data_IF_094216877173
#
_entry.id   IF_094216877173
#
_cell.length_a   1.000
_cell.length_b   1.000
_cell.length_c   1.000
_cell.angle_alpha   90.00
_cell.angle_beta   90.00
_cell.angle_gamma   90.00
#
_symmetry.space_group_name_H-M   'P 1'
#
loop_
_entity.id
_entity.type
_entity.pdbx_description
1 polymer ?
#
# COMPACT_ATOMS: atom_id res chain seq x y z
N UNK A 1 0.75 16.99 -27.18
CA UNK A 1 0.19 16.59 -25.28
C UNK A 1 0.99 17.09 -24.07
N UNK A 2 0.23 17.54 -23.26
CA UNK A 2 0.61 18.33 -21.91
C UNK A 2 1.43 16.65 -21.41
N UNK A 3 2.59 17.35 -20.72
CA UNK A 3 3.66 16.46 -20.41
C UNK A 3 2.60 15.32 -19.33
N UNK A 4 2.16 14.04 -19.02
CA UNK A 4 1.49 13.09 -18.46
C UNK A 4 2.32 13.15 -17.16
N UNK A 5 3.53 13.61 -16.92
CA UNK A 5 4.47 13.40 -15.72
C UNK A 5 4.76 14.66 -15.78
N UNK A 6 4.57 15.09 -14.12
CA UNK A 6 4.51 15.43 -13.05
C UNK A 6 5.71 15.48 -11.88
N UNK A 7 6.67 16.44 -11.89
CA UNK A 7 7.65 15.94 -11.12
C UNK A 7 7.66 17.15 -9.42
N UNK A 8 7.95 16.36 -8.56
CA UNK A 8 7.81 17.13 -7.20
C UNK A 8 8.98 16.85 -6.43
N UNK A 9 9.89 17.62 -6.02
CA UNK A 9 10.68 17.68 -5.22
C UNK A 9 10.74 18.36 -4.01
N UNK A 10 10.91 17.49 -3.01
CA UNK A 10 10.81 17.87 -1.62
C UNK A 10 12.42 18.43 -1.03
N UNK A 11 12.51 19.23 -0.41
CA UNK A 11 13.62 20.16 0.05
C UNK A 11 14.40 18.90 1.25
N UNK A 12 14.07 18.28 1.61
CA UNK A 12 14.29 17.20 2.64
C UNK A 12 13.83 15.74 2.59
N UNK A 13 14.66 15.13 2.90
CA UNK A 13 14.02 13.40 2.98
C UNK A 13 13.16 13.23 4.49
N UNK A 14 11.76 13.34 3.71
CA UNK A 14 10.99 12.80 5.16
C UNK A 14 10.35 11.57 5.32
N UNK A 15 10.92 10.95 4.26
CA UNK A 15 10.30 9.42 4.29
C UNK A 15 9.39 9.18 3.09
N UNK A 16 8.80 7.85 3.28
CA UNK A 16 7.90 7.67 1.94
C UNK A 16 6.71 7.70 2.49
N UNK A 17 6.14 7.70 3.60
CA UNK A 17 4.98 8.75 4.19
C UNK A 17 4.44 9.91 3.26
N UNK A 18 5.76 10.93 3.57
CA UNK A 18 5.45 13.01 3.23
C UNK A 18 5.31 12.36 1.50
N UNK A 19 6.58 11.81 1.01
CA UNK A 19 6.42 11.20 -0.30
C UNK A 19 5.42 10.70 -1.11
N UNK A 20 4.34 9.69 -0.60
CA UNK A 20 3.37 9.42 -0.96
C UNK A 20 2.45 10.58 -0.27
N UNK A 21 1.92 11.15 0.76
CA UNK A 21 1.39 12.09 0.97
C UNK A 21 0.80 13.63 -0.19
N UNK A 22 2.40 13.66 -1.10
CA UNK A 22 2.89 14.83 -0.88
C UNK A 22 2.07 14.53 -2.71
N UNK A 23 2.36 12.81 -3.51
CA UNK A 23 1.57 12.86 -4.41
C UNK A 23 0.61 12.55 -4.21
N UNK A 24 -0.40 11.90 -3.18
CA UNK A 24 -2.16 12.02 -2.76
C UNK A 24 -2.61 13.93 -2.98
N UNK A 25 -1.91 15.35 -2.38
CA UNK A 25 -2.37 15.68 -2.68
C UNK A 25 -2.44 16.51 -3.94
N UNK A 26 -1.17 16.26 -4.59
CA UNK A 26 -1.00 16.92 -6.02
C UNK A 26 -1.50 15.88 -7.00
N UNK A 27 -2.34 14.68 -6.69
CA UNK A 27 -3.14 13.88 -7.73
C UNK A 27 -4.40 14.37 -8.47
N UNK A 28 -4.95 14.51 -9.55
CA UNK A 28 -5.81 14.86 -9.80
C UNK A 28 -6.84 14.38 -10.36
N UNK A 29 -6.71 12.67 -10.34
CA UNK A 29 -7.34 11.32 -10.95
C UNK A 29 -8.37 10.94 -9.81
N UNK A 30 -9.49 10.60 -9.92
CA UNK A 30 -10.35 9.73 -8.93
C UNK A 30 -9.67 8.46 -8.18
N UNK A 31 -9.02 7.84 -9.10
CA UNK A 31 -8.36 6.67 -8.66
C UNK A 31 -6.90 6.79 -8.24
N UNK A 32 -6.56 6.32 -6.88
CA UNK A 32 -4.55 6.56 -6.95
C UNK A 32 -4.33 5.50 -6.81
N UNK A 33 -2.96 5.11 -7.59
CA UNK A 33 -2.49 3.81 -7.13
C UNK A 33 -0.60 4.61 -7.32
N UNK A 34 -0.16 3.65 -6.33
CA UNK A 34 1.74 3.93 -5.62
C UNK A 34 2.31 2.96 -6.13
N UNK A 35 3.40 3.21 -6.70
CA UNK A 35 4.22 2.67 -7.37
C UNK A 35 5.92 2.79 -6.48
N UNK A 36 6.23 2.23 -5.91
CA UNK A 36 7.56 1.91 -4.89
C UNK A 36 9.27 2.00 -5.98
N UNK A 37 9.88 3.20 -5.40
CA UNK A 37 10.70 3.21 -6.35
C UNK A 37 12.01 1.50 -7.02
N UNK A 38 11.62 0.63 -5.84
CA UNK A 38 12.45 -0.63 -6.30
C UNK A 38 11.39 -1.91 -6.85
N UNK A 39 10.03 -1.32 -7.04
CA UNK A 39 9.12 -2.29 -7.53
C UNK A 39 8.68 -1.70 -9.34
N UNK A 40 8.17 -2.89 -9.82
CA UNK A 40 7.67 -2.87 -11.18
C UNK A 40 6.37 -2.95 -11.17
N UNK A 41 5.27 -2.39 -12.13
CA UNK A 41 4.00 -3.12 -12.52
C UNK A 41 3.92 -3.25 -13.66
N UNK A 42 3.56 -4.89 -14.03
CA UNK A 42 3.04 -5.44 -15.40
C UNK A 42 2.28 -4.86 -15.89
N UNK A 43 2.07 -5.06 -17.46
CA UNK A 43 1.11 -4.08 -18.41
C UNK A 43 0.02 -5.19 -17.99
N UNK A 44 -1.19 -3.72 -18.34
CA UNK A 44 -2.60 -4.01 -17.80
C UNK A 44 -2.82 -4.09 -16.43
N UNK A 45 -2.09 -3.99 -15.37
CA UNK A 45 -2.33 -3.42 -14.18
C UNK A 45 -3.65 -2.57 -13.56
N UNK A 46 -3.44 -1.16 -14.51
CA UNK A 46 -5.01 -0.47 -14.04
C UNK A 46 -5.71 -0.47 -14.86
N UNK A 47 -6.25 -1.01 -15.97
CA UNK A 47 -6.66 -1.86 -16.41
C UNK A 47 -7.79 -2.81 -15.98
N UNK A 48 -7.00 -3.72 -15.30
CA UNK A 48 -7.58 -4.74 -14.85
C UNK A 48 -8.27 -4.27 -13.51
N UNK A 49 -7.14 -3.32 -12.74
CA UNK A 49 -7.62 -2.68 -11.41
C UNK A 49 -9.25 -1.71 -11.70
N UNK A 50 -9.12 -1.03 -12.72
CA UNK A 50 -10.32 -0.40 -13.18
C UNK A 50 -11.42 -1.24 -13.48
N UNK A 51 -11.37 -2.21 -14.10
CA UNK A 51 -12.69 -3.22 -14.26
C UNK A 51 -12.70 -3.61 -13.27
N UNK A 52 -12.15 -4.08 -12.15
CA UNK A 52 -12.68 -4.44 -10.80
C UNK A 52 -13.44 -3.93 -10.23
N UNK A 53 -13.27 -2.63 -10.89
CA UNK A 53 -14.17 -1.05 -9.74
C UNK A 53 -15.48 -1.25 -10.37
N UNK A 54 -15.46 -1.57 -11.74
CA UNK A 54 -16.58 -1.24 -12.72
C UNK A 54 -17.43 -2.32 -12.51
N UNK A 55 -16.97 -3.87 -12.04
CA UNK A 55 -17.76 -5.04 -12.07
C UNK A 55 -18.57 -5.02 -10.15
N UNK A 56 -17.56 -4.34 -9.31
CA UNK A 56 -17.55 -4.96 -8.03
C UNK A 56 -17.81 -2.66 -7.14
N UNK A 57 -18.80 -2.01 -7.62
CA UNK A 57 -18.83 -0.37 -7.10
C UNK A 57 -18.77 -0.37 -5.75
N UNK A 58 -19.07 -1.30 -5.17
CA UNK A 58 -19.21 -1.47 -3.15
C UNK A 58 -17.31 -1.07 -2.83
N UNK A 59 -16.44 -1.88 -3.96
CA UNK A 59 -15.41 -1.51 -3.67
C UNK A 59 -14.54 -0.57 -3.74
N UNK A 60 -14.03 0.38 -2.34
CA UNK A 60 -13.32 1.16 -3.00
C UNK A 60 -11.28 1.64 -2.77
N UNK A 61 -11.24 -0.03 -2.64
CA UNK A 61 -9.93 -0.53 -2.67
C UNK A 61 -9.75 -1.47 -3.25
N UNK A 62 -8.47 -1.71 -3.79
CA UNK A 62 -8.74 -3.32 -4.38
C UNK A 62 -6.63 -3.68 -4.60
N UNK A 63 -6.40 -4.88 -4.30
CA UNK A 63 -4.52 -5.11 -4.49
C UNK A 63 -5.10 -6.29 -5.24
N UNK A 64 -3.66 -6.15 -6.22
CA UNK A 64 -3.32 -6.98 -6.93
C UNK A 64 -2.84 -8.67 -6.44
N UNK A 65 -2.72 -9.54 -6.66
CA UNK A 65 -0.87 -10.46 -6.37
C UNK A 65 -0.18 -9.71 -6.95
N UNK A 66 1.43 -10.50 -6.48
CA UNK A 66 2.40 -9.99 -6.71
C UNK A 66 3.73 -11.11 -6.89
N UNK A 67 4.54 -10.59 -7.82
CA UNK A 67 5.54 -11.70 -8.13
C UNK A 67 6.88 -11.17 -7.44
N UNK A 68 7.58 -12.14 -6.51
CA UNK A 68 8.76 -11.98 -5.41
C UNK A 68 9.92 -12.33 -5.87
N UNK A 69 10.90 -11.31 -6.29
CA UNK A 69 12.58 -11.34 -6.95
C UNK A 69 13.82 -10.91 -6.01
N UNK A 70 14.29 -11.74 -5.21
CA UNK A 70 14.76 -11.42 -3.99
C UNK A 70 16.82 -11.93 -5.03
N UNK A 71 17.65 -11.10 -4.84
CA UNK A 71 18.59 -11.32 -5.75
C UNK A 71 18.99 -11.78 -6.45
N UNK A 72 17.97 -11.51 -7.72
CA UNK A 72 18.03 -11.72 -9.03
C UNK A 72 16.84 -13.15 -9.20
N UNK A 73 16.62 -14.06 -7.89
CA UNK A 73 15.85 -14.93 -8.39
C UNK A 73 14.28 -15.13 -7.99
N UNK A 74 13.24 -15.52 -8.41
CA UNK A 74 12.09 -15.46 -7.65
C UNK A 74 11.39 -16.49 -6.77
N UNK A 75 11.14 -15.68 -5.47
CA UNK A 75 10.91 -16.90 -4.56
C UNK A 75 9.66 -16.61 -4.01
N UNK A 76 8.91 -17.82 -3.38
CA UNK A 76 7.79 -17.84 -3.29
C UNK A 76 7.44 -17.54 -1.85
N UNK A 77 6.65 -16.34 -1.55
CA UNK A 77 6.45 -15.76 -0.19
C UNK A 77 5.56 -16.90 0.47
N UNK A 78 5.87 -17.33 1.75
CA UNK A 78 5.34 -17.76 2.93
C UNK A 78 3.53 -17.65 3.08
N UNK A 79 3.72 -18.70 3.46
CA UNK A 79 1.99 -18.52 3.28
C UNK A 79 1.51 -17.75 3.80
N UNK A 80 1.90 -16.96 4.97
CA UNK A 80 1.61 -15.89 6.39
C UNK A 80 1.42 -14.25 5.40
N UNK A 81 2.07 -14.23 4.17
CA UNK A 81 2.26 -13.08 3.08
C UNK A 81 1.28 -13.63 2.02
N UNK A 82 0.49 -14.78 2.05
CA UNK A 82 -0.47 -14.53 0.96
C UNK A 82 -1.73 -13.87 1.33
N UNK A 83 -1.84 -12.99 -0.01
CA UNK A 83 -2.92 -11.87 0.10
C UNK A 83 -4.36 -12.69 -0.22
N UNK A 84 -4.96 -11.85 0.66
CA UNK A 84 -6.78 -11.88 0.57
C UNK A 84 -7.52 -10.99 0.15
N UNK A 85 -8.85 -10.94 -0.37
CA UNK A 85 -9.97 -10.47 -0.68
C UNK A 85 -10.92 -10.12 0.68
N UNK A 86 -11.75 -9.09 0.57
CA UNK A 86 -13.10 -8.95 1.63
C UNK A 86 -12.46 -8.23 2.99
N UNK A 87 -13.09 -8.62 3.93
CA UNK A 87 -13.05 -8.11 5.56
C UNK A 87 -11.81 -8.54 5.69
N UNK A 88 -10.60 -8.21 5.60
CA UNK A 88 -9.48 -8.67 6.08
C UNK A 88 -8.58 -8.20 7.08
N UNK A 89 -9.39 -7.43 8.07
CA UNK A 89 -8.91 -6.65 9.14
C UNK A 89 -7.93 -7.46 10.04
N UNK A 90 -8.74 -8.43 10.55
CA UNK A 90 -8.15 -9.92 11.35
C UNK A 90 -6.82 -9.95 10.64
N UNK A 91 -6.57 -10.48 9.25
CA UNK A 91 -5.22 -10.81 8.59
C UNK A 91 -4.53 -9.96 8.37
N UNK A 92 -4.83 -8.45 8.76
CA UNK A 92 -3.80 -7.27 8.63
C UNK A 92 -3.19 -7.10 10.16
N UNK A 93 -3.77 -7.60 11.11
CA UNK A 93 -3.22 -7.01 12.44
C UNK A 93 -1.88 -7.84 12.70
N UNK A 94 -1.87 -9.35 12.12
CA UNK A 94 -0.47 -10.13 12.64
C UNK A 94 0.67 -8.78 11.62
N UNK A 95 0.68 -8.62 10.33
CA UNK A 95 1.25 -8.41 9.38
C UNK A 95 0.58 -7.48 7.98
N UNK A 96 1.49 -6.73 7.91
CA UNK A 96 1.52 -6.11 6.58
C UNK A 96 1.18 -7.09 5.37
N UNK A 97 -0.05 -7.07 4.73
CA UNK A 97 -0.69 -8.16 3.69
C UNK A 97 -1.34 -7.18 2.74
N UNK A 98 -0.81 -6.10 2.64
CA UNK A 98 -1.14 -5.09 1.79
C UNK A 98 0.34 -4.70 1.22
N UNK A 99 0.60 -4.26 -0.10
CA UNK A 99 1.58 -3.53 -0.52
C UNK A 99 1.59 -2.38 -1.20
N UNK A 100 1.71 -1.44 -0.62
CA UNK A 100 1.89 0.20 -1.69
C UNK A 100 1.55 0.00 -3.34
N UNK A 101 2.60 -0.49 -3.87
CA UNK A 101 2.53 -1.00 -5.35
C UNK A 101 1.81 -1.84 -5.87
N UNK A 102 0.56 -2.76 -5.39
CA UNK A 102 0.14 -3.44 -5.20
C UNK A 102 -1.55 -3.01 -5.40
N UNK A 103 -1.94 -2.10 -4.41
CA UNK A 103 -3.15 -1.38 -4.56
C UNK A 103 -3.31 -0.26 -5.47
N UNK A 104 -4.90 -0.23 -5.68
CA UNK A 104 -5.55 1.18 -6.56
C UNK A 104 -6.83 1.32 -5.54
N UNK A 105 -6.81 2.39 -5.13
CA UNK A 105 -7.59 3.03 -4.06
C UNK A 105 -8.69 4.32 -4.83
N UNK A 106 -9.76 4.94 -4.20
CA UNK A 106 -10.23 5.91 -4.30
C UNK A 106 -10.09 7.01 -3.70
N UNK A 107 -10.05 8.33 -4.16
CA UNK A 107 -9.49 9.56 -3.38
C UNK A 107 -10.39 9.93 -2.25
N UNK A 108 -11.35 9.52 -2.20
CA UNK A 108 -12.73 9.25 -0.84
C UNK A 108 -12.17 8.60 0.42
N UNK A 109 -11.39 7.75 0.36
CA UNK A 109 -10.84 6.88 1.33
C UNK A 109 -9.65 7.88 1.91
N UNK A 110 -8.82 8.59 1.15
CA UNK A 110 -8.00 9.48 1.95
C UNK A 110 -8.73 10.81 2.88
N UNK A 111 -9.68 11.26 2.28
CA UNK A 111 -10.67 12.24 3.00
C UNK A 111 -11.61 11.36 4.27
N UNK A 112 -11.75 10.20 4.29
CA UNK A 112 -12.61 10.10 5.52
C UNK A 112 -11.89 9.08 6.48
N UNK A 113 -10.79 8.73 5.92
CA UNK A 113 -9.64 7.74 6.82
C UNK A 113 -8.50 8.17 7.27
N UNK A 114 -8.02 9.34 6.30
CA UNK A 114 -7.20 10.22 6.70
C UNK A 114 -5.61 9.58 5.27
N UNK A 115 -4.09 10.21 5.57
CA UNK A 115 -3.36 10.04 4.81
C UNK A 115 -2.34 9.30 5.83
N UNK A 116 -1.19 9.31 5.03
CA UNK A 116 -0.16 8.33 5.74
C UNK A 116 0.21 8.74 7.13
N UNK A 117 0.90 8.57 7.46
CA UNK A 117 0.53 9.38 9.81
C UNK A 117 2.71 9.47 8.82
N UNK A 118 3.06 10.61 9.19
CA UNK A 118 4.25 11.07 8.53
C UNK A 118 5.30 10.97 9.77
N UNK A 119 4.53 11.03 11.00
CA UNK A 119 5.13 10.30 12.58
C UNK A 119 5.84 9.05 12.56
N UNK A 120 5.59 8.43 12.15
CA UNK A 120 6.04 6.81 11.55
C UNK A 120 7.06 6.54 10.74
N UNK A 121 8.38 6.66 11.39
CA UNK A 121 9.63 6.04 10.05
C UNK A 121 9.01 5.19 9.44
N UNK A 122 8.68 3.93 9.63
CA UNK A 122 8.49 2.73 9.36
C UNK A 122 6.84 2.11 9.53
N UNK A 123 6.56 0.91 8.80
CA UNK A 123 5.29 0.88 8.78
C UNK A 123 4.27 1.65 8.93
N UNK A 124 4.09 2.94 8.09
CA UNK A 124 3.16 4.13 7.69
C UNK A 124 2.11 3.22 6.67
N UNK A 125 2.39 2.11 5.85
CA UNK A 125 1.46 1.62 5.11
C UNK A 125 0.80 0.12 5.76
N UNK A 126 1.34 0.00 6.71
CA UNK A 126 0.56 -0.98 8.31
C UNK A 126 -0.61 -0.42 8.70
N UNK A 127 -0.19 1.48 9.23
CA UNK A 127 -0.92 2.09 9.75
C UNK A 127 -2.26 2.42 8.87
N UNK A 128 -1.96 2.82 8.03
CA UNK A 128 -3.38 3.24 7.09
C UNK A 128 -3.93 2.07 6.24
N UNK A 129 -3.12 0.54 6.06
CA UNK A 129 -4.40 -0.39 5.95
C UNK A 129 -5.09 -1.09 7.11
N UNK A 130 -4.59 -0.64 7.81
CA UNK A 130 -5.37 -1.46 9.80
C UNK A 130 -6.79 -0.03 9.34
N UNK A 131 -6.54 1.02 9.47
CA UNK A 131 -7.51 2.21 9.21
C UNK A 131 -8.52 1.68 7.97
N UNK A 132 -8.15 1.49 6.81
CA UNK A 132 -8.92 1.11 6.27
C UNK A 132 -9.39 -0.23 6.39
N UNK A 133 -8.80 -1.18 6.69
CA UNK A 133 -9.60 -2.71 6.37
C UNK A 133 -10.99 -2.90 7.69
N UNK A 134 -10.34 -1.93 9.10
CA UNK A 134 -11.40 -1.59 9.96
C UNK A 134 -12.46 -1.14 9.49
N UNK A 135 -13.08 -0.78 8.23
CA UNK A 135 -14.00 -0.41 7.59
C UNK A 135 -14.75 -0.13 6.37
N UNK A 136 -13.71 -0.85 5.70
CA UNK A 136 -13.74 -0.78 3.72
C UNK A 136 -13.70 -2.46 3.87
N UNK A 137 -14.15 -3.46 2.64
CA UNK A 137 -13.60 -4.42 2.79
C UNK A 137 -12.14 -4.24 1.41
N UNK A 138 -11.56 -5.37 1.03
CA UNK A 138 -10.21 -5.37 0.28
C UNK A 138 -10.31 -6.00 -0.92
N UNK A 139 -10.74 -5.29 -2.08
CA UNK A 139 -11.09 -6.17 -2.86
C UNK A 139 -9.29 -6.97 -3.63
N UNK A 140 -9.44 -8.10 -3.89
CA UNK A 140 -8.23 -8.93 -4.70
C UNK A 140 -8.35 -9.07 -5.87
N UNK A 141 -7.72 -8.50 -6.59
CA UNK A 141 -7.85 -9.76 -8.10
C UNK A 141 -5.80 -10.71 -7.67
N UNK A 142 -6.69 -11.79 -8.18
CA UNK A 142 -5.42 -13.09 -7.66
C UNK A 142 -4.09 -12.91 -9.01
N UNK A 143 -4.49 -12.52 -10.08
CA UNK A 143 -3.61 -12.13 -11.17
C UNK A 143 -2.61 -11.37 -10.61
N UNK A 144 -1.29 -11.47 -10.47
CA UNK A 144 0.08 -10.76 -10.35
C UNK A 144 0.03 -9.79 -11.54
N UNK A 145 0.29 -8.50 -10.73
CA UNK A 145 0.49 -7.70 -11.77
C UNK A 145 1.71 -6.44 -11.07
N UNK A 146 2.58 -7.16 -9.85
CA UNK A 146 3.68 -6.47 -9.51
C UNK A 146 4.95 -7.41 -9.59
N UNK A 147 6.22 -7.15 -9.77
CA UNK A 147 6.94 -7.52 -9.64
C UNK A 147 7.54 -6.22 -8.43
N UNK A 148 7.88 -7.31 -7.40
CA UNK A 148 8.47 -6.93 -6.13
C UNK A 148 10.06 -7.43 -6.02
N UNK A 149 11.17 -6.40 -5.88
CA UNK A 149 12.49 -6.66 -5.70
C UNK A 149 12.58 -6.73 -4.19
N UNK A 150 13.67 -7.09 -3.59
CA UNK A 150 14.23 -7.73 -2.03
C UNK A 150 15.39 -8.16 -2.43
N UNK A 151 16.13 -8.03 -1.20
CA UNK A 151 17.43 -8.22 -0.64
C UNK A 151 18.55 -7.72 -0.83
N UNK A 152 17.95 -6.47 -1.48
CA UNK A 152 19.63 -5.26 -1.67
C UNK A 152 19.34 -4.54 -0.09
N UNK A 153 21.04 -3.97 -0.39
CA UNK A 153 21.45 -3.31 1.19
C UNK A 153 21.01 -2.44 1.78
N UNK A 154 19.52 -1.91 0.70
CA UNK A 154 19.21 -0.50 1.16
C UNK A 154 17.95 -0.59 1.77
N UNK A 155 17.55 -1.74 1.83
CA UNK A 155 16.20 -2.43 2.06
C UNK A 155 15.65 -1.98 3.14
N UNK A 156 14.68 -0.87 3.02
CA UNK A 156 14.14 0.08 4.88
C UNK A 156 13.96 -0.67 5.66
N UNK A 157 13.57 -2.27 5.77
CA UNK A 157 13.42 -2.88 6.48
C UNK A 157 14.37 -3.55 7.28
N UNK A 158 16.01 -3.12 6.88
CA UNK A 158 16.94 -3.09 7.45
C UNK A 158 17.51 -2.51 8.09
N UNK A 159 16.82 -0.75 7.79
CA UNK A 159 17.03 0.53 8.29
C UNK A 159 16.70 0.48 9.86
N UNK A 160 15.92 -0.01 10.20
CA UNK A 160 14.73 -0.16 11.75
C UNK A 160 15.10 -1.31 12.50
N UNK A 161 15.84 -1.40 12.88
CA UNK A 161 15.81 -2.27 14.13
C UNK A 161 14.16 -2.61 14.93
N UNK A 162 13.75 -3.96 15.46
CA UNK A 162 12.67 -4.04 15.90
C UNK A 162 11.73 -3.11 15.38
N UNK A 163 11.00 -3.27 14.43
CA UNK A 163 9.81 -3.16 13.40
C UNK A 163 8.44 -2.92 13.98
N UNK A 164 8.18 -3.87 14.89
CA UNK A 164 7.43 -4.19 15.64
C UNK A 164 6.66 -3.23 16.43
N UNK A 165 7.64 -2.81 16.98
CA UNK A 165 7.72 -1.12 17.54
C UNK A 165 6.70 0.22 17.14
N UNK A 166 6.78 0.18 15.80
CA UNK A 166 5.71 1.18 14.95
C UNK A 166 4.60 0.16 14.71
N UNK A 167 4.53 -0.99 14.10
CA UNK A 167 2.75 -2.00 14.42
C UNK A 167 2.18 -1.62 15.94
N UNK A 168 3.25 -2.15 16.85
CA UNK A 168 2.43 -1.64 18.37
C UNK A 168 1.27 0.06 18.28
N UNK A 169 2.21 0.84 17.81
CA UNK A 169 1.82 2.49 17.83
C UNK A 169 0.78 1.90 17.17
N UNK A 170 0.24 1.64 15.49
CA UNK A 170 -0.50 1.52 14.93
C UNK A 170 -1.65 0.81 15.40
N UNK A 171 -1.64 -0.50 16.26
CA UNK A 171 -2.34 -0.94 16.78
C UNK A 171 -3.28 -0.15 17.82
N UNK A 172 -2.24 0.74 18.83
CA UNK A 172 -2.45 1.11 20.08
C UNK A 172 -3.46 2.83 19.52
N UNK A 173 -3.23 2.99 18.53
CA UNK A 173 -3.40 4.51 17.60
C UNK A 173 -4.90 3.91 17.22
N UNK A 174 -5.34 2.24 16.85
CA UNK A 174 -6.64 2.09 16.28
C UNK A 174 -7.69 2.27 17.44
N UNK A 175 -7.23 1.18 18.50
CA UNK A 175 -8.02 1.02 19.55
C UNK A 175 -8.28 2.44 20.26
N UNK A 176 -7.26 3.26 20.78
CA UNK A 176 -7.13 5.10 21.08
C UNK A 176 -8.92 5.33 20.29
N UNK A 177 -9.42 5.00 19.13
CA UNK A 177 -10.12 5.59 18.14
C UNK A 177 -11.27 5.26 18.22
N UNK A 178 -11.72 4.17 19.01
CA UNK A 178 -12.80 3.34 19.21
C UNK A 178 -13.33 3.13 17.95
N UNK A 179 -12.70 2.66 16.97
CA UNK A 179 -13.00 2.29 15.38
C UNK A 179 -13.14 0.64 15.43
N UNK A 180 -12.93 -0.20 16.23
CA UNK A 180 -13.82 -1.48 16.75
C UNK A 180 -14.95 -1.68 17.17
#
# INVERSE_FOLDING_TARGET
PASVIRFFRSEKNRGPAAARNLGIREARGEWIAFLDSDDEWLPGKLKAQLGFFRENPEYLICQTEEIWIRNGKRVNPMKKHQKSGGWIFDKCLPLCVVSPSAVMMHRKLFEEIGLFDESLPACEDYDLWLRIASRYPIGLIEKPYIIKYGGHADQRSREFPAMDQFRIRSLAKILSQNIL
#
